data_IF_503836094614
#
_entry.id   IF_503836094614
#
_cell.length_a   1.000
_cell.length_b   1.000
_cell.length_c   1.000
_cell.angle_alpha   90.00
_cell.angle_beta   90.00
_cell.angle_gamma   90.00
#
_symmetry.space_group_name_H-M   'P 1'
#
loop_
_entity.id
_entity.type
_entity.pdbx_description
1 polymer ?
#
# COMPACT_ATOMS: atom_id res chain seq x y z
N UNK A 1 11.06 -13.40 7.73
CA UNK A 1 11.54 -12.59 7.57
C UNK A 1 11.97 -12.49 5.95
N UNK A 2 11.09 -11.88 5.46
CA UNK A 2 11.02 -11.72 4.07
C UNK A 2 12.62 -10.97 4.05
N UNK A 3 13.16 -11.41 3.19
CA UNK A 3 14.70 -10.72 2.44
C UNK A 3 13.96 -9.34 1.89
N UNK A 4 13.97 -8.09 2.33
CA UNK A 4 13.71 -6.97 1.45
C UNK A 4 15.03 -7.08 0.99
N UNK A 5 15.02 -6.43 -0.39
CA UNK A 5 15.98 -6.27 -1.23
C UNK A 5 15.51 -4.40 -1.99
N UNK A 6 17.04 -4.06 -2.38
CA UNK A 6 16.36 -3.21 -2.92
C UNK A 6 16.19 -2.97 -4.36
N UNK A 7 14.69 -2.40 -4.60
CA UNK A 7 13.95 -2.09 -5.66
C UNK A 7 12.34 -3.23 -5.37
N UNK A 8 12.38 -3.89 -4.10
CA UNK A 8 11.12 -4.42 -3.94
C UNK A 8 10.03 -2.96 -3.84
N UNK A 9 9.08 -3.41 -3.85
CA UNK A 9 7.62 -2.75 -3.43
C UNK A 9 7.19 -3.54 -2.21
N UNK A 10 6.83 -2.51 -1.81
CA UNK A 10 6.36 -2.37 -0.33
C UNK A 10 5.09 -1.60 0.27
N UNK A 11 4.55 -1.78 0.58
CA UNK A 11 3.27 -0.78 1.63
C UNK A 11 4.21 -0.10 2.82
N UNK A 12 4.67 1.05 2.87
CA UNK A 12 5.23 1.81 4.21
C UNK A 12 4.34 1.98 4.45
N UNK A 13 5.00 2.06 5.80
CA UNK A 13 4.07 2.96 7.39
C UNK A 13 4.61 4.45 7.37
N UNK A 14 3.89 5.43 6.64
CA UNK A 14 4.03 6.85 6.92
C UNK A 14 3.50 7.43 8.15
N UNK A 15 4.39 7.74 8.99
CA UNK A 15 4.13 8.51 10.48
C UNK A 15 3.34 9.61 10.69
N UNK A 16 3.04 10.60 10.02
CA UNK A 16 2.47 11.96 9.29
C UNK A 16 0.95 11.41 9.26
N UNK A 17 0.60 10.88 8.90
CA UNK A 17 -1.17 10.44 8.54
C UNK A 17 -1.57 8.91 9.01
N UNK A 18 -0.42 8.37 9.78
CA UNK A 18 -1.11 6.97 10.06
C UNK A 18 -1.14 5.69 9.57
N UNK A 19 -1.36 5.77 8.24
CA UNK A 19 -1.17 4.70 7.09
C UNK A 19 0.11 4.61 6.23
N UNK A 20 -0.55 3.11 5.83
CA UNK A 20 0.81 2.42 4.50
C UNK A 20 0.72 2.84 3.43
N UNK A 21 1.27 3.81 2.81
CA UNK A 21 1.29 3.49 1.42
C UNK A 21 2.30 3.13 0.48
N UNK A 22 2.04 2.86 -0.36
CA UNK A 22 2.80 2.40 -2.10
C UNK A 22 4.33 2.81 -1.79
N UNK A 23 5.08 1.95 -1.67
CA UNK A 23 6.68 2.82 -1.91
C UNK A 23 7.93 1.67 -2.44
N UNK A 24 8.62 2.23 -3.02
CA UNK A 24 9.98 1.20 -3.11
C UNK A 24 10.47 1.46 -2.40
N UNK A 25 11.96 0.38 -2.25
CA UNK A 25 12.83 0.46 -1.46
C UNK A 25 14.23 0.71 -2.29
N UNK A 26 14.78 1.68 -1.54
CA UNK A 26 15.84 2.90 -2.43
C UNK A 26 17.32 2.00 -2.40
N UNK A 27 17.50 2.02 -0.79
CA UNK A 27 18.58 1.44 -0.43
C UNK A 27 18.55 0.63 0.66
N UNK A 28 18.96 -0.27 1.66
CA UNK A 28 19.08 -1.11 2.61
C UNK A 28 20.49 -0.78 3.09
N UNK A 29 20.64 -0.42 4.49
CA UNK A 29 22.19 -0.52 5.07
C UNK A 29 21.79 -0.65 6.71
N UNK A 30 21.93 -2.36 7.12
CA UNK A 30 22.36 -3.48 7.51
C UNK A 30 20.72 -2.86 8.38
N UNK A 31 20.06 -2.57 9.65
CA UNK A 31 18.68 -2.29 9.54
C UNK A 31 17.70 -1.18 9.41
N UNK A 32 18.82 0.09 9.01
CA UNK A 32 18.02 0.98 8.67
C UNK A 32 17.78 0.59 6.92
N UNK A 33 16.33 1.19 6.54
CA UNK A 33 15.90 0.94 5.06
C UNK A 33 15.81 2.26 4.63
N UNK A 34 16.07 3.02 3.26
CA UNK A 34 15.52 4.12 2.70
C UNK A 34 14.66 3.70 1.70
N UNK A 35 13.10 4.32 1.63
CA UNK A 35 12.46 3.89 0.80
C UNK A 35 12.16 5.01 -0.13
N UNK A 36 11.09 5.15 -0.94
CA UNK A 36 10.67 6.32 -1.69
C UNK A 36 9.15 5.63 -1.80
N UNK A 37 8.12 6.60 -1.31
CA UNK A 37 6.54 7.01 -1.59
C UNK A 37 6.45 6.55 -2.98
N UNK A 38 5.17 6.54 -3.55
CA UNK A 38 4.63 6.92 -4.97
C UNK A 38 3.93 8.51 -4.97
N UNK A 39 4.10 9.02 -3.95
CA UNK A 39 3.61 10.39 -3.57
C UNK A 39 4.54 11.40 -3.94
N UNK A 40 6.03 10.53 -3.94
CA UNK A 40 7.55 11.17 -4.05
C UNK A 40 8.10 11.78 -2.81
N UNK A 41 7.58 11.52 -1.32
CA UNK A 41 8.68 11.90 -0.57
C UNK A 41 9.50 10.35 -0.41
N UNK A 42 10.48 10.43 0.84
CA UNK A 42 11.70 10.15 1.21
C UNK A 42 12.29 9.75 2.41
N UNK A 43 12.19 8.28 2.92
CA UNK A 43 12.60 8.43 4.58
C UNK A 43 13.28 7.12 4.74
N UNK A 44 13.98 7.06 5.71
CA UNK A 44 14.69 6.13 6.09
C UNK A 44 13.61 5.71 7.11
N UNK A 45 13.56 4.26 7.11
CA UNK A 45 12.32 3.54 8.06
C UNK A 45 12.96 2.00 8.47
N UNK A 46 12.51 1.22 9.40
CA UNK A 46 12.97 -0.25 9.46
C UNK A 46 11.80 -1.32 8.87
N UNK A 47 12.48 -2.82 8.99
CA UNK A 47 11.65 -3.55 8.38
C UNK A 47 10.33 -3.99 9.41
N UNK A 48 10.36 -3.45 10.13
CA UNK A 48 9.16 -3.13 11.11
C UNK A 48 7.52 -2.50 10.45
N UNK A 49 7.90 -1.76 9.69
CA UNK A 49 7.41 -0.66 9.58
C UNK A 49 6.83 -0.57 7.65
N UNK A 50 6.96 -1.81 7.18
CA UNK A 50 7.17 -2.62 6.07
C UNK A 50 6.47 -3.82 6.23
N UNK A 51 4.96 -3.67 5.06
CA UNK A 51 4.43 -4.65 4.63
C UNK A 51 4.64 -4.76 3.37
N UNK A 52 4.28 -6.58 3.43
CA UNK A 52 4.45 -7.09 1.66
C UNK A 52 3.13 -6.14 0.57
N UNK A 53 4.03 -5.82 -0.49
CA UNK A 53 3.19 -5.15 -1.23
C UNK A 53 1.97 -6.60 -2.51
N UNK A 54 1.21 -6.52 -1.58
CA UNK A 54 0.11 -7.61 -2.07
C UNK A 54 -0.99 -6.97 -0.83
N UNK A 55 -2.06 -7.70 -1.38
CA UNK A 55 -4.29 -7.60 -0.49
C UNK A 55 -4.12 -8.91 -0.88
N UNK A 56 -5.46 -9.02 -0.12
CA UNK A 56 -6.37 -10.57 -0.09
C UNK A 56 -7.60 -10.03 -0.26
N UNK A 57 -8.25 -10.83 -0.49
CA UNK A 57 -9.82 -11.05 -1.30
C UNK A 57 -10.16 -10.56 0.33
N UNK A 58 -11.86 -10.22 0.20
CA UNK A 58 -12.56 -9.73 1.11
C UNK A 58 -11.49 -8.81 2.24
N UNK A 59 -10.22 -8.28 1.98
CA UNK A 59 -9.80 -7.10 2.48
C UNK A 59 -10.60 -5.96 2.67
N UNK A 60 -11.15 -4.82 3.58
CA UNK A 60 -11.10 -3.61 3.91
C UNK A 60 -9.87 -2.99 3.50
N UNK A 61 -9.97 -1.76 2.72
CA UNK A 61 -8.75 -1.45 2.13
C UNK A 61 -9.59 0.25 2.07
N UNK A 62 -8.43 1.45 1.87
CA UNK A 62 -8.76 2.42 1.15
C UNK A 62 -8.33 2.59 -0.05
N UNK A 63 -9.26 2.93 -1.50
CA UNK A 63 -8.39 3.13 -2.66
C UNK A 63 -8.67 4.52 -3.45
N UNK A 64 -7.80 5.19 -3.61
CA UNK A 64 -7.65 6.07 -4.39
C UNK A 64 -8.80 6.10 -6.07
N UNK A 65 -9.86 6.53 -6.43
CA UNK A 65 -10.56 6.38 -7.38
C UNK A 65 -10.04 6.67 -8.30
N UNK A 66 -10.41 5.99 -9.28
CA UNK A 66 -9.85 6.55 -10.64
C UNK A 66 -10.50 7.65 -11.54
N UNK A 67 -11.80 8.11 -10.77
CA UNK A 67 -13.04 9.05 -11.09
C UNK A 67 -12.33 10.35 -10.75
N UNK A 68 -11.96 10.83 -9.83
CA UNK A 68 -11.43 12.10 -9.01
C UNK A 68 -10.10 12.03 -8.28
N UNK A 69 -9.72 10.79 -7.75
CA UNK A 69 -8.64 10.86 -7.03
C UNK A 69 -8.79 11.31 -5.73
N UNK A 70 -9.58 10.49 -5.04
CA UNK A 70 -9.71 10.57 -3.60
C UNK A 70 -10.08 9.41 -3.25
N UNK A 71 -9.46 9.12 -2.03
CA UNK A 71 -9.51 8.00 -1.21
C UNK A 71 -11.05 7.28 -0.56
N UNK A 72 -11.03 6.26 -0.87
CA UNK A 72 -12.68 5.60 -0.22
C UNK A 72 -12.41 4.34 0.31
N UNK A 73 -13.32 3.84 1.25
CA UNK A 73 -13.33 2.47 2.22
C UNK A 73 -13.56 1.66 0.51
N UNK A 74 -13.26 0.53 0.73
CA UNK A 74 -13.43 -0.66 -0.52
C UNK A 74 -13.00 -1.81 0.03
N UNK A 75 -13.88 -3.04 -1.09
CA UNK A 75 -13.44 -4.67 -0.19
C UNK A 75 -12.78 -5.21 -1.72
N UNK A 76 -11.68 -5.67 -1.42
CA UNK A 76 -10.88 -6.05 -2.53
C UNK A 76 -11.86 -7.68 -2.95
N UNK A 77 -12.32 -7.54 -4.23
CA UNK A 77 -13.21 -8.81 -4.81
C UNK A 77 -12.50 -9.90 -5.53
N UNK A 78 -11.59 -9.11 -6.01
CA UNK A 78 -10.51 -10.54 -6.81
C UNK A 78 -8.89 -9.63 -7.23
N UNK A 79 -7.89 -10.32 -7.46
CA UNK A 79 -6.36 -10.00 -7.45
C UNK A 79 -6.09 -10.61 -8.24
N UNK A 80 -5.64 -10.08 -9.44
CA UNK A 80 -4.68 -10.40 -10.56
C UNK A 80 -3.17 -9.80 -10.74
N UNK A 81 -2.14 -10.34 -10.21
CA UNK A 81 -0.85 -9.71 -9.76
C UNK A 81 -1.32 -8.16 -8.89
N UNK A 82 -0.43 -7.28 -9.83
CA UNK A 82 -1.03 -5.79 -8.97
C UNK A 82 -2.01 -5.38 -9.39
N UNK A 83 -3.00 -5.97 -10.51
CA UNK A 83 -4.28 -5.01 -10.17
C UNK A 83 -5.40 -5.94 -9.33
N UNK A 84 -5.92 -5.02 -8.70
CA UNK A 84 -7.11 -5.35 -8.18
C UNK A 84 -8.39 -4.87 -8.53
N UNK A 85 -9.51 -5.66 -8.30
CA UNK A 85 -11.32 -5.51 -8.44
C UNK A 85 -11.78 -5.48 -6.96
N UNK A 86 -12.13 -3.56 -6.89
CA UNK A 86 -12.15 -3.15 -6.03
C UNK A 86 -13.79 -3.27 -5.72
N UNK A 87 -14.64 -3.60 -4.58
CA UNK A 87 -15.89 -3.03 -4.00
C UNK A 87 -15.86 -1.47 -3.37
N UNK A 88 -17.19 -0.41 -4.22
CA UNK A 88 -17.30 0.79 -3.31
C UNK A 88 -18.54 0.22 -2.38
N UNK A 89 -18.65 1.35 -1.44
CA UNK A 89 -19.83 1.17 -0.46
C UNK A 89 -21.53 0.73 -1.44
N UNK A 90 -21.03 1.98 -2.78
CA UNK A 90 -22.71 1.95 -3.29
C UNK A 90 -22.53 0.76 -4.27
N UNK A 91 -21.64 -0.22 -4.05
CA UNK A 91 -21.87 -1.80 -4.91
C UNK A 91 -21.01 -1.41 -5.93
N UNK A 92 -20.59 -0.23 -6.69
CA UNK A 92 -20.07 -0.01 -7.88
C UNK A 92 -18.92 -0.87 -7.63
N UNK A 93 -17.94 -1.03 -8.75
CA UNK A 93 -16.49 -1.84 -8.77
C UNK A 93 -15.54 -1.19 -9.86
N UNK A 94 -14.04 -1.43 -9.73
CA UNK A 94 -13.76 -1.13 -10.87
C UNK A 94 -12.36 -1.76 -10.93
N UNK A 95 -11.44 -1.88 -11.71
CA UNK A 95 -10.46 -2.73 -11.69
C UNK A 95 -9.37 -1.36 -11.21
N UNK A 96 -8.33 -1.51 -10.62
CA UNK A 96 -7.30 -0.62 -10.36
C UNK A 96 -5.82 -1.38 -10.13
N UNK A 97 -5.48 -0.60 -9.50
CA UNK A 97 -3.40 -0.89 -9.02
C UNK A 97 -3.11 -0.92 -7.90
N UNK A 98 -2.38 -1.89 -7.18
CA UNK A 98 -2.11 -1.66 -5.93
C UNK A 98 -1.33 -0.06 -5.49
N UNK A 99 -0.71 0.40 -6.48
CA UNK A 99 -0.34 1.89 -6.38
C UNK A 99 -1.16 2.85 -5.64
N UNK A 100 -2.48 2.45 -6.16
CA UNK A 100 -3.91 3.08 -5.71
C UNK A 100 -4.34 2.87 -4.24
N UNK A 101 -3.59 1.55 -3.38
CA UNK A 101 -4.02 1.44 -2.06
C UNK A 101 -3.44 1.73 -1.35
N UNK A 102 -3.72 2.28 -0.15
CA UNK A 102 -3.34 2.31 1.26
C UNK A 102 -4.53 1.83 2.24
N UNK A 103 -3.85 1.51 3.60
CA UNK A 103 -4.90 0.83 5.08
C UNK A 103 -4.40 2.11 6.12
N UNK A 104 -4.58 1.55 7.07
CA UNK A 104 -4.12 1.80 8.04
C UNK A 104 -4.73 0.79 9.29
N UNK A 105 -3.22 0.60 10.26
CA UNK A 105 -3.61 -0.36 10.98
C UNK A 105 -4.27 0.09 12.50
N UNK A 106 -5.63 -0.66 12.33
CA UNK A 106 -6.22 -0.65 13.47
C UNK A 106 -5.87 -1.19 14.75
N UNK A 107 -5.62 -0.21 15.58
CA UNK A 107 -4.85 -1.08 16.54
C UNK A 107 -6.43 -1.80 17.56
N UNK A 108 -6.08 -3.35 17.30
CA UNK A 108 -6.67 -4.40 17.79
C UNK A 108 -6.97 -3.91 19.60
#
# INVERSE_FOLDING_TARGET
MEYWNEGDRTFAYWDEDEYFYPATIITIDGEDIYIRFDTGEEEWTSADYLEAYEVEIDEEVECKSTQDDLYYDVIILDVDGERVEVEYADETTEWTMLNRIRFYIDEE
#
